data_IF_523530213575
#
_entry.id   IF_523530213575
#
_cell.length_a   1.000
_cell.length_b   1.000
_cell.length_c   1.000
_cell.angle_alpha   90.00
_cell.angle_beta   90.00
_cell.angle_gamma   90.00
#
_symmetry.space_group_name_H-M   'P 1'
#
loop_
_entity.id
_entity.type
_entity.pdbx_description
1 polymer ?
#
# COMPACT_ATOMS: atom_id res chain seq x y z
N UNK A 1 -10.70 -16.19 9.11
CA UNK A 1 -9.98 -15.63 8.17
C UNK A 1 -9.80 -16.21 7.32
N UNK A 2 -10.04 -15.46 5.85
CA UNK A 2 -9.22 -16.02 4.46
C UNK A 2 -8.64 -15.30 3.69
N UNK A 3 -8.27 -16.63 3.22
CA UNK A 3 -6.91 -16.62 1.88
C UNK A 3 -7.62 -15.71 0.84
N UNK A 4 -6.30 -14.51 0.63
CA UNK A 4 -6.85 -14.26 -0.71
C UNK A 4 -5.55 -13.86 -1.00
N UNK A 5 -5.73 -14.06 -2.49
CA UNK A 5 -4.43 -13.65 -3.36
C UNK A 5 -4.61 -11.94 -4.09
N UNK A 6 -3.47 -11.78 -3.95
CA UNK A 6 -3.21 -9.57 -4.05
C UNK A 6 -2.14 -9.46 -4.82
N UNK A 7 -2.35 -8.74 -6.27
CA UNK A 7 -1.50 -8.37 -6.83
C UNK A 7 -1.26 -7.00 -6.21
N UNK A 8 -0.03 -6.70 -5.63
CA UNK A 8 0.17 -5.51 -4.71
C UNK A 8 0.45 -3.92 -6.03
N UNK A 9 -0.44 -3.35 -6.26
CA UNK A 9 -0.46 -2.19 -6.92
C UNK A 9 0.31 -1.21 -6.01
N UNK A 10 0.06 -0.75 -5.03
CA UNK A 10 0.49 0.36 -4.07
C UNK A 10 1.18 -0.24 -3.10
N UNK A 11 2.38 0.39 -2.88
CA UNK A 11 3.01 0.23 -1.81
C UNK A 11 3.77 1.54 -1.27
N UNK A 12 3.56 2.15 -0.54
CA UNK A 12 3.80 3.41 0.20
C UNK A 12 4.90 3.78 0.52
N UNK A 13 5.92 4.93 0.70
CA UNK A 13 7.19 4.97 1.64
C UNK A 13 6.59 4.71 3.07
N UNK A 14 7.64 4.00 4.22
CA UNK A 14 7.12 3.64 5.03
C UNK A 14 7.02 5.08 5.98
N UNK A 15 6.39 5.27 6.68
CA UNK A 15 5.62 6.67 7.61
C UNK A 15 5.55 6.38 9.13
N UNK A 16 6.48 7.16 9.84
CA UNK A 16 6.56 6.82 11.35
C UNK A 16 5.69 6.55 11.74
N UNK A 17 5.34 5.93 12.68
CA UNK A 17 4.21 5.21 14.13
C UNK A 17 4.14 5.01 15.04
N UNK A 18 3.62 6.06 16.36
CA UNK A 18 3.54 5.42 17.38
C UNK A 18 3.34 4.48 17.70
N UNK A 19 2.23 3.93 17.09
CA UNK A 19 1.68 2.16 17.49
C UNK A 19 2.83 1.39 16.95
N UNK A 20 3.23 1.27 15.90
CA UNK A 20 3.70 0.15 15.22
C UNK A 20 5.29 0.84 14.29
N UNK A 21 5.61 1.89 15.12
CA UNK A 21 6.93 2.44 14.78
C UNK A 21 7.34 2.84 13.15
N UNK A 22 7.41 1.94 12.33
CA UNK A 22 7.19 2.53 10.53
C UNK A 22 5.66 1.23 10.04
N UNK A 23 4.83 1.84 9.35
CA UNK A 23 4.04 1.59 8.80
C UNK A 23 3.48 1.91 7.47
N UNK A 24 3.97 0.58 6.16
CA UNK A 24 3.40 0.96 5.02
C UNK A 24 2.13 0.59 4.79
N UNK A 25 1.01 1.46 4.06
CA UNK A 25 -0.07 1.16 3.35
C UNK A 25 0.39 0.20 2.03
N UNK A 26 -0.23 -0.56 2.09
CA UNK A 26 -0.17 -1.90 0.92
C UNK A 26 -1.33 -1.91 0.50
N UNK A 27 -1.89 -1.79 -1.16
CA UNK A 27 -3.27 -2.08 -1.63
C UNK A 27 -3.19 -2.10 -3.17
N UNK A 28 -4.04 -3.14 -3.07
CA UNK A 28 -3.48 -4.08 -4.55
C UNK A 28 -5.17 -4.59 -5.01
N UNK A 29 -5.08 -5.34 -5.69
CA UNK A 29 -6.24 -6.10 -6.81
C UNK A 29 -6.30 -7.37 -6.29
N UNK A 30 -7.55 -8.04 -5.62
CA UNK A 30 -7.44 -9.33 -5.53
C UNK A 30 -7.61 -10.22 -6.81
N UNK A 31 -7.29 -11.25 -6.88
CA UNK A 31 -7.44 -12.40 -7.66
C UNK A 31 -8.41 -12.51 -8.51
N UNK A 32 -9.77 -12.58 -7.65
CA UNK A 32 -11.32 -12.68 -7.72
C UNK A 32 -11.85 -10.93 -8.14
N UNK A 33 -10.66 -10.20 -7.76
CA UNK A 33 -11.64 -8.51 -8.34
C UNK A 33 -11.73 -8.44 -7.10
N UNK A 34 -12.07 -6.50 -7.49
CA UNK A 34 -11.84 -5.56 -6.17
C UNK A 34 -10.35 -5.22 -5.90
N UNK A 35 -10.51 -3.94 -5.23
CA UNK A 35 -9.46 -3.49 -4.35
C UNK A 35 -9.68 -4.03 -2.91
N UNK A 36 -8.05 -3.85 -2.43
CA UNK A 36 -7.82 -4.23 -0.92
C UNK A 36 -6.98 -3.62 -0.70
N UNK A 37 -7.09 -3.24 0.75
CA UNK A 37 -6.10 -2.43 1.48
C UNK A 37 -5.94 -3.05 2.64
N UNK A 38 -4.09 -3.53 2.69
CA UNK A 38 -3.50 -4.43 3.80
C UNK A 38 -3.14 -3.47 4.77
N UNK A 39 -3.53 -3.43 6.24
CA UNK A 39 -3.42 -2.84 6.99
C UNK A 39 -3.05 -3.12 8.98
N UNK A 40 -2.60 -2.82 9.39
CA UNK A 40 -0.70 -2.49 9.30
C UNK A 40 0.03 -3.05 8.89
N UNK A 41 0.77 -2.82 7.72
CA UNK A 41 1.99 -3.65 7.33
C UNK A 41 3.50 -2.94 7.73
N UNK A 42 4.36 -3.50 8.67
CA UNK A 42 5.19 -3.11 8.75
C UNK A 42 6.77 -4.04 8.16
N UNK A 43 6.74 -2.97 7.00
CA UNK A 43 7.31 -3.75 5.90
C UNK A 43 8.84 -4.07 6.12
N UNK A 44 9.37 -3.28 6.46
CA UNK A 44 11.14 -3.02 6.95
C UNK A 44 10.96 -4.66 8.01
N UNK A 45 10.17 -4.39 9.00
CA UNK A 45 10.60 -5.45 9.89
C UNK A 45 10.22 -6.87 9.66
N UNK A 46 9.43 -7.30 8.17
CA UNK A 46 9.08 -8.79 7.67
C UNK A 46 10.27 -9.47 7.45
N UNK A 47 10.93 -10.39 8.06
CA UNK A 47 11.78 -11.16 7.51
C UNK A 47 11.92 -11.37 5.91
N UNK A 48 12.89 -11.70 5.32
CA UNK A 48 13.25 -11.31 3.83
C UNK A 48 11.99 -12.79 3.15
N UNK A 49 11.83 -13.52 3.74
CA UNK A 49 10.63 -14.46 3.06
C UNK A 49 9.42 -14.12 2.99
N UNK A 50 8.87 -12.89 3.78
CA UNK A 50 7.75 -12.40 3.95
C UNK A 50 7.74 -10.74 2.84
N UNK A 51 8.66 -10.69 2.46
CA UNK A 51 9.13 -9.32 1.75
C UNK A 51 8.34 -9.40 0.29
N UNK A 52 7.54 -8.40 -0.44
CA UNK A 52 7.47 -8.71 -1.54
C UNK A 52 7.51 -7.09 -2.47
N UNK A 53 7.78 -7.25 -3.75
CA UNK A 53 7.92 -6.30 -4.46
C UNK A 53 6.42 -5.58 -4.99
N UNK A 54 6.21 -4.24 -5.06
CA UNK A 54 5.33 -3.83 -6.48
C UNK A 54 5.04 -4.47 -7.14
N UNK A 55 3.83 -4.96 -7.93
CA UNK A 55 3.18 -5.73 -9.22
C UNK A 55 3.98 -6.91 -8.87
N UNK A 56 3.72 -7.25 -7.73
CA UNK A 56 4.29 -8.77 -7.40
C UNK A 56 2.76 -9.57 -6.92
N UNK A 57 2.47 -10.85 -6.83
CA UNK A 57 1.40 -11.54 -6.35
C UNK A 57 1.51 -11.79 -5.25
N UNK A 58 1.02 -11.59 -4.14
CA UNK A 58 1.26 -12.34 -2.60
C UNK A 58 -0.03 -12.92 -2.51
N UNK A 59 -0.09 -14.16 -1.58
CA UNK A 59 -0.79 -14.79 -0.64
C UNK A 59 -0.96 -14.49 1.13
N UNK A 60 -2.29 -14.34 1.70
CA UNK A 60 -2.70 -13.89 2.48
C UNK A 60 -3.47 -14.21 3.79
N UNK A 61 -3.58 -14.88 4.74
CA UNK A 61 -4.93 -14.83 5.46
C UNK A 61 -5.22 -13.46 5.81
N UNK A 62 -6.75 -13.28 5.51
CA UNK A 62 -6.98 -11.33 6.01
C UNK A 62 -8.33 -11.48 6.56
N UNK A 63 -8.46 -10.79 7.47
CA UNK A 63 -9.96 -10.42 8.03
C UNK A 63 -9.83 -8.72 8.11
N UNK A 64 -11.38 -8.68 7.94
CA UNK A 64 -11.77 -7.54 7.96
C UNK A 64 -11.40 -6.38 9.01
N UNK A 65 -11.41 -5.32 8.93
CA UNK A 65 -10.83 -4.44 10.04
C UNK A 65 -12.20 -4.09 10.46
N UNK A 66 -12.71 -3.82 11.75
CA UNK A 66 -13.63 -4.20 12.89
C UNK A 66 -13.44 -2.27 13.21
N UNK A 67 -12.42 -1.39 12.96
CA UNK A 67 -12.23 -0.09 13.47
C UNK A 67 -11.86 0.71 12.00
N UNK A 68 -12.35 0.34 10.69
CA UNK A 68 -11.99 0.74 9.92
C UNK A 68 -13.33 0.76 8.48
N UNK A 69 -14.26 1.71 8.45
CA UNK A 69 -15.62 1.41 8.22
C UNK A 69 -15.55 1.14 6.23
N UNK A 70 -13.79 1.81 5.81
CA UNK A 70 -13.54 0.99 4.53
C UNK A 70 -13.71 0.13 3.69
N UNK A 71 -14.67 -0.78 2.74
CA UNK A 71 -14.93 -1.87 2.64
C UNK A 71 -14.18 -2.45 2.08
N UNK A 72 -12.80 -1.73 1.47
CA UNK A 72 -11.54 -2.58 1.25
C UNK A 72 -10.53 -2.69 2.46
N UNK A 73 -10.84 -2.29 3.58
CA UNK A 73 -9.86 -2.65 5.03
C UNK A 73 -9.97 -3.89 5.46
N UNK A 74 -8.92 -4.14 5.16
CA UNK A 74 -8.26 -5.87 5.64
C UNK A 74 -7.23 -5.93 6.46
N UNK A 75 -7.11 -6.48 7.80
CA UNK A 75 -5.53 -6.32 8.36
C UNK A 75 -5.57 -7.95 8.19
N UNK A 76 -4.28 -8.45 7.86
CA UNK A 76 -3.50 -9.21 7.45
C UNK A 76 -2.52 -10.00 8.56
N UNK A 77 -2.98 -11.09 8.49
CA UNK A 77 -1.84 -12.12 9.30
C UNK A 77 -0.76 -12.33 8.46
N UNK A 78 0.26 -11.73 9.09
CA UNK A 78 1.99 -11.30 8.27
C UNK A 78 2.58 -12.68 8.54
N UNK A 79 2.29 -13.58 9.47
CA UNK A 79 2.70 -15.53 9.05
C UNK A 79 2.70 -15.90 8.32
N UNK A 80 1.53 -15.63 7.71
CA UNK A 80 0.68 -16.47 6.47
C UNK A 80 1.11 -15.81 5.46
N UNK A 81 1.86 -14.24 5.03
CA UNK A 81 1.99 -13.41 3.91
C UNK A 81 3.15 -14.16 3.31
N UNK A 82 2.76 -14.49 1.85
CA UNK A 82 3.98 -15.35 1.53
C UNK A 82 4.08 -14.56 0.09
N UNK A 83 5.14 -14.22 -0.84
CA UNK A 83 5.19 -13.50 -2.12
C UNK A 83 5.07 -14.76 -3.21
N UNK A 84 4.19 -15.11 -4.06
CA UNK A 84 3.63 -15.68 -5.05
C UNK A 84 4.22 -15.53 -6.76
N UNK A 85 4.64 -15.95 -7.32
CA UNK A 85 5.83 -16.38 -8.66
C UNK A 85 6.87 -14.77 -8.64
N UNK A 86 7.26 -14.59 -9.63
CA UNK A 86 7.76 -12.75 -10.09
C UNK A 86 7.03 -11.92 -10.38
N UNK A 87 7.69 -11.10 -9.92
CA UNK A 87 7.01 -9.60 -10.57
C UNK A 87 7.16 -9.49 -11.23
N UNK A 88 5.76 -9.08 -12.14
CA UNK A 88 5.11 -8.25 -13.52
C UNK A 88 6.14 -7.78 -13.82
N UNK A 89 5.86 -7.83 -15.33
CA UNK A 89 7.27 -7.21 -16.04
C UNK A 89 6.84 -6.14 -16.57
N UNK A 90 7.08 -4.88 -17.64
CA UNK A 90 6.75 -4.10 -18.10
C UNK A 90 6.46 -4.36 -19.64
N UNK A 91 6.92 -5.54 -20.64
CA UNK A 91 7.26 -5.78 -21.32
C UNK A 91 5.89 -5.63 -22.39
N UNK A 92 5.52 -5.48 -23.11
CA UNK A 92 4.35 -4.85 -24.28
C UNK A 92 3.06 -3.55 -24.21
N UNK A 93 4.66 -2.77 -23.41
CA UNK A 93 3.90 -1.12 -22.76
C UNK A 93 3.20 -1.82 -21.50
N UNK A 94 3.43 -2.29 -20.56
CA UNK A 94 2.78 -3.07 -19.14
C UNK A 94 1.58 -3.73 -19.52
N UNK A 95 1.50 -4.47 -21.01
CA UNK A 95 -0.04 -5.81 -21.34
C UNK A 95 -0.31 -6.19 -20.03
N UNK A 96 0.37 -7.32 -19.62
CA UNK A 96 -0.09 -7.96 -17.62
C UNK A 96 -0.79 -7.42 -17.19
N UNK A 97 0.11 -6.07 -16.88
CA UNK A 97 -0.42 -5.37 -15.13
C UNK A 97 -1.75 -4.27 -16.12
N UNK A 98 -2.07 -4.11 -17.29
CA UNK A 98 -2.86 -3.47 -17.98
C UNK A 98 -4.33 -4.28 -17.71
N UNK A 99 -3.71 -5.25 -18.31
CA UNK A 99 -4.83 -6.34 -18.15
C UNK A 99 -5.43 -7.10 -16.70
N UNK A 100 -4.34 -7.02 -15.63
CA UNK A 100 -5.04 -6.80 -14.32
C UNK A 100 -5.46 -6.30 -13.87
N UNK A 101 -5.44 -4.75 -14.07
CA UNK A 101 -5.79 -3.44 -13.06
C UNK A 101 -6.75 -2.60 -13.68
N UNK A 102 -6.82 -2.65 -15.34
CA UNK A 102 -7.76 -1.61 -15.58
C UNK A 102 -9.05 -1.70 -15.88
N UNK A 103 -9.68 -3.48 -15.73
CA UNK A 103 -10.85 -3.88 -15.46
C UNK A 103 -11.42 -3.41 -13.85
N UNK A 104 -10.64 -3.37 -13.17
CA UNK A 104 -10.98 -1.80 -11.98
C UNK A 104 -10.78 -0.52 -11.82
N UNK A 105 -10.76 -0.31 -13.07
CA UNK A 105 -11.28 1.02 -13.35
C UNK A 105 -12.18 1.89 -13.25
N UNK A 106 -12.35 2.93 -12.43
CA UNK A 106 -13.95 4.11 -12.49
C UNK A 106 -14.08 4.40 -13.37
N UNK A 107 -14.99 5.13 -14.16
CA UNK A 107 -15.14 6.03 -15.43
C UNK A 107 -14.83 7.37 -14.96
N UNK A 108 -14.53 7.82 -13.98
CA UNK A 108 -14.67 9.09 -13.50
C UNK A 108 -14.46 9.04 -12.21
N UNK A 109 -13.83 10.34 -11.51
CA UNK A 109 -14.02 10.70 -10.21
C UNK A 109 -15.20 11.39 -9.65
N UNK A 110 -16.62 11.44 -10.62
CA UNK A 110 -17.51 11.72 -9.93
C UNK A 110 -18.42 10.26 -9.51
N UNK A 111 -17.91 8.99 -10.14
CA UNK A 111 -18.16 7.78 -9.91
C UNK A 111 -17.85 7.37 -8.28
N UNK A 112 -16.45 7.88 -8.22
CA UNK A 112 -15.94 7.45 -7.18
C UNK A 112 -16.03 8.23 -5.60
N UNK A 113 -16.72 9.46 -6.04
CA UNK A 113 -17.26 10.49 -5.07
C UNK A 113 -18.47 9.89 -4.62
N UNK A 114 -19.32 9.68 -5.51
CA UNK A 114 -20.70 9.20 -5.20
C UNK A 114 -20.59 7.64 -4.40
N UNK A 115 -19.52 6.55 -4.82
CA UNK A 115 -19.22 5.52 -3.80
C UNK A 115 -18.78 5.61 -2.88
N UNK A 116 -18.06 6.71 -2.42
CA UNK A 116 -17.49 7.29 -1.12
C UNK A 116 -18.35 7.93 -0.78
N UNK A 117 -19.22 8.43 -0.94
CA UNK A 117 -20.81 8.82 -0.16
C UNK A 117 -21.35 7.93 0.20
N UNK A 118 -21.70 6.77 -0.75
CA UNK A 118 -22.43 5.63 -0.58
C UNK A 118 -21.87 4.65 0.49
N UNK A 119 -21.32 4.32 0.28
CA UNK A 119 -20.36 2.95 0.75
C UNK A 119 -19.22 3.07 1.83
N UNK A 120 -18.38 4.33 1.68
CA UNK A 120 -17.08 4.54 2.15
C UNK A 120 -15.67 4.03 1.65
N UNK A 121 -15.89 3.42 -0.11
CA UNK A 121 -15.08 3.36 -0.75
C UNK A 121 -14.11 4.67 -0.91
N UNK A 122 -13.03 4.27 -0.56
CA UNK A 122 -11.57 4.98 -0.77
C UNK A 122 -10.60 4.87 -1.67
N UNK A 123 -10.32 3.24 -2.19
CA UNK A 123 -9.26 3.07 -2.98
C UNK A 123 -10.72 2.95 -4.29
N UNK A 124 -9.79 4.12 -5.67
CA UNK A 124 -10.15 3.72 -6.97
C UNK A 124 -9.15 4.22 -7.95
N UNK A 125 -9.56 3.65 -9.27
CA UNK A 125 -8.67 3.72 -10.14
C UNK A 125 -8.88 4.60 -11.32
N UNK A 126 -8.53 5.86 -11.66
CA UNK A 126 -8.94 6.37 -13.21
C UNK A 126 -8.04 6.06 -13.79
N UNK A 127 -8.19 6.92 -15.21
CA UNK A 127 -7.41 7.28 -16.14
C UNK A 127 -8.17 8.65 -16.39
N UNK A 128 -6.85 9.59 -16.23
CA UNK A 128 -7.07 11.10 -16.51
C UNK A 128 -7.01 11.58 -17.90
N UNK A 129 -7.96 12.01 -18.55
CA UNK A 129 -8.34 12.64 -19.61
C UNK A 129 -7.22 13.02 -20.38
N UNK A 130 -6.32 13.73 -19.83
CA UNK A 130 -5.13 14.70 -19.82
C UNK A 130 -4.04 14.80 -18.67
N UNK A 131 -2.64 15.21 -18.77
CA UNK A 131 -2.08 15.38 -17.52
C UNK A 131 -1.34 16.60 -17.89
N UNK A 132 -1.62 17.72 -17.51
CA UNK A 132 -1.66 19.11 -17.90
C UNK A 132 0.08 19.43 -17.02
N UNK A 133 0.28 19.05 -16.05
CA UNK A 133 1.81 19.35 -15.79
C UNK A 133 1.86 18.53 -14.52
N UNK A 134 3.40 18.71 -14.05
CA UNK A 134 3.70 18.04 -12.45
C UNK A 134 4.84 18.81 -12.18
N UNK A 135 4.34 19.40 -10.70
CA UNK A 135 5.19 20.44 -10.31
C UNK A 135 5.82 19.80 -8.92
N UNK A 136 7.43 19.15 -9.18
CA UNK A 136 8.33 18.99 -8.23
C UNK A 136 9.11 19.56 -7.55
N UNK A 137 8.44 19.54 -6.04
CA UNK A 137 9.31 20.85 -4.74
C UNK A 137 10.33 20.21 -4.29
N UNK A 138 11.36 20.41 -3.45
CA UNK A 138 12.22 19.73 -2.26
C UNK A 138 11.79 19.65 -1.35
N UNK A 139 11.61 18.43 -0.67
CA UNK A 139 11.25 17.71 0.21
C UNK A 139 12.10 18.45 1.56
N UNK A 140 11.55 17.73 2.61
CA UNK A 140 11.78 17.77 3.53
C UNK A 140 13.22 16.95 3.87
N UNK A 141 14.68 17.42 4.62
CA UNK A 141 15.50 16.96 4.74
C UNK A 141 15.88 16.07 6.17
N UNK A 142 14.78 16.23 7.10
CA UNK A 142 14.76 16.06 8.42
C UNK A 142 13.46 16.00 8.97
N UNK A 143 13.40 14.48 9.68
CA UNK A 143 11.91 14.36 10.14
C UNK A 143 11.89 15.84 11.49
N UNK A 144 10.08 15.97 11.78
CA UNK A 144 9.95 16.37 12.76
C UNK A 144 10.14 15.36 14.14
N UNK A 145 11.33 16.83 14.98
CA UNK A 145 11.59 15.95 16.56
C UNK A 145 10.42 14.71 17.37
N UNK A 146 9.40 15.09 17.08
CA UNK A 146 8.30 14.17 17.61
C UNK A 146 8.46 12.57 16.90
N UNK A 147 8.23 12.69 15.44
CA UNK A 147 8.75 11.57 14.63
C UNK A 147 10.01 10.93 14.81
N UNK A 148 11.21 11.54 15.10
CA UNK A 148 12.58 10.88 15.01
C UNK A 148 12.16 9.98 16.85
N UNK A 149 11.70 10.74 17.85
CA UNK A 149 11.39 9.83 18.95
C UNK A 149 10.93 8.77 18.88
N UNK A 150 9.83 8.99 17.93
CA UNK A 150 8.68 7.26 17.91
C UNK A 150 9.58 6.59 17.17
N UNK A 151 10.92 6.84 15.96
CA UNK A 151 11.60 5.61 15.75
C UNK A 151 12.72 5.63 16.65
N UNK A 152 13.10 6.62 17.46
CA UNK A 152 14.13 5.67 18.79
C UNK A 152 13.69 5.17 20.04
N UNK A 153 12.56 4.67 20.27
CA UNK A 153 12.16 4.07 21.30
C UNK A 153 12.81 2.65 21.42
N UNK A 154 13.52 2.74 22.13
CA UNK A 154 14.21 1.11 22.58
C UNK A 154 13.01 0.64 22.58
N UNK A 155 13.46 -0.88 21.75
CA UNK A 155 12.59 -2.14 22.22
C UNK A 155 13.63 -3.04 22.77
N UNK A 156 13.00 -3.95 23.63
CA UNK A 156 13.25 -5.47 24.45
C UNK A 156 13.77 -6.27 22.96
N UNK A 157 12.75 -6.61 22.18
CA UNK A 157 12.60 -7.29 21.00
C UNK A 157 12.53 -6.79 19.74
N UNK A 158 12.78 -7.56 18.56
CA UNK A 158 12.49 -7.47 17.29
C UNK A 158 13.99 -6.59 16.38
N UNK A 159 13.98 -6.75 15.23
CA UNK A 159 15.00 -5.82 14.61
C UNK A 159 15.45 -4.52 15.06
N UNK A 160 16.28 -4.21 14.72
CA UNK A 160 16.93 -2.48 14.52
C UNK A 160 16.96 -2.08 13.80
N UNK A 161 16.46 -1.04 13.10
CA UNK A 161 15.95 -0.45 11.85
C UNK A 161 16.94 0.65 11.84
N UNK A 162 17.31 0.63 10.50
CA UNK A 162 18.57 1.33 9.99
C UNK A 162 17.20 2.85 10.20
N UNK A 163 17.83 4.34 10.41
CA UNK A 163 17.03 5.26 10.32
C UNK A 163 16.48 5.71 8.94
N UNK A 164 14.95 5.65 8.73
CA UNK A 164 14.44 5.79 7.80
C UNK A 164 14.51 7.51 7.54
N UNK A 165 15.29 8.02 6.44
CA UNK A 165 15.42 9.43 6.17
C UNK A 165 13.93 9.96 5.71
N UNK A 166 13.41 11.30 5.18
CA UNK A 166 12.14 11.41 4.96
C UNK A 166 12.62 11.84 3.35
N UNK A 167 10.79 11.50 2.72
CA UNK A 167 10.89 11.58 1.30
C UNK A 167 11.80 12.47 0.66
N UNK A 168 12.61 13.25 -0.26
CA UNK A 168 13.12 13.92 -0.33
C UNK A 168 12.52 15.12 -1.59
N UNK A 169 11.18 14.79 -1.68
CA UNK A 169 10.52 15.76 -2.92
C UNK A 169 9.17 15.34 -2.44
N UNK A 170 8.34 16.30 -2.87
CA UNK A 170 6.78 16.92 -2.76
C UNK A 170 6.65 16.74 -4.68
N UNK A 171 5.33 15.94 -4.77
CA UNK A 171 5.17 16.11 -6.14
C UNK A 171 3.30 16.45 -5.65
N UNK A 172 3.34 17.34 -6.53
CA UNK A 172 2.08 18.15 -6.69
C UNK A 172 1.55 18.33 -8.31
#
# INVERSE_FOLDING_TARGET
MGRIKVLITVKTYPQPSRRHEEVVCTAGVREAGGFIRLYPIRFRALADEHQYQKYQWIEVEAAKRRDDPRPESYQPNIDTLRSVGPKLGTRDGWAERKRLVLPWASESMEELRRRQETDGTSLGLIKPAEITDLTVSPGERHWDPQRVAWMQQAKLIGPDLRPLPPVPFYFR
#
